data_IF_183732488040
#
_entry.id   IF_183732488040
#
_cell.length_a   1.000
_cell.length_b   1.000
_cell.length_c   1.000
_cell.angle_alpha   90.00
_cell.angle_beta   90.00
_cell.angle_gamma   90.00
#
_symmetry.space_group_name_H-M   'P 1'
#
loop_
_entity.id
_entity.type
_entity.pdbx_description
1 polymer ?
#
# COMPACT_ATOMS: atom_id res chain seq x y z
N UNK A 1 -36.08 -5.82 -13.38
CA UNK A 1 -34.64 -6.34 -12.37
C UNK A 1 -34.22 -4.89 -13.05
N UNK A 2 -33.61 -4.25 -12.70
CA UNK A 2 -32.35 -3.47 -13.19
C UNK A 2 -31.30 -3.90 -11.87
N UNK A 3 -30.29 -4.31 -12.82
CA UNK A 3 -29.18 -4.72 -11.94
C UNK A 3 -27.77 -3.89 -11.48
N UNK A 4 -27.60 -3.87 -9.98
CA UNK A 4 -26.86 -2.76 -9.72
C UNK A 4 -25.31 -3.74 -9.72
N UNK A 5 -24.73 -3.33 -10.99
CA UNK A 5 -23.18 -3.95 -10.58
C UNK A 5 -22.76 -3.32 -9.49
N UNK A 6 -22.76 -3.99 -8.79
CA UNK A 6 -21.44 -3.68 -7.41
C UNK A 6 -19.86 -3.91 -7.89
N UNK A 7 -19.72 -3.27 -8.86
CA UNK A 7 -18.08 -3.57 -8.66
C UNK A 7 -17.43 -3.58 -7.31
N UNK A 8 -17.26 -4.43 -6.11
CA UNK A 8 -16.73 -4.68 -5.08
C UNK A 8 -15.09 -4.14 -5.10
N UNK A 9 -14.37 -3.07 -4.86
CA UNK A 9 -13.74 -2.56 -4.83
C UNK A 9 -13.05 -3.03 -3.93
N UNK A 10 -11.63 -4.12 -3.82
CA UNK A 10 -11.44 -5.18 -3.57
C UNK A 10 -10.17 -3.99 -2.79
N UNK A 11 -10.16 -3.67 -1.50
CA UNK A 11 -8.94 -3.23 -0.66
C UNK A 11 -7.75 -4.17 -1.29
N UNK A 12 -6.61 -3.31 -1.61
CA UNK A 12 -5.58 -3.46 -1.51
C UNK A 12 -4.82 -4.24 -0.27
N UNK A 13 -4.09 -5.26 -0.42
CA UNK A 13 -3.12 -5.79 0.91
C UNK A 13 -1.55 -5.94 0.42
N UNK A 14 -0.93 -4.53 1.11
CA UNK A 14 0.11 -5.01 1.39
C UNK A 14 1.08 -5.14 2.70
N UNK A 15 2.23 -5.79 3.00
CA UNK A 15 3.15 -6.23 4.06
C UNK A 15 4.12 -5.61 4.09
N UNK A 16 4.57 -4.78 5.25
CA UNK A 16 5.83 -3.73 5.66
C UNK A 16 6.08 -4.42 7.28
N UNK A 17 7.40 -4.49 7.06
CA UNK A 17 8.44 -5.24 8.25
C UNK A 17 7.32 -6.39 9.18
N UNK A 18 6.37 -6.94 8.12
CA UNK A 18 5.89 -8.00 8.63
C UNK A 18 4.30 -7.26 9.33
N UNK A 19 4.25 -6.77 8.90
CA UNK A 19 2.44 -6.01 9.10
C UNK A 19 1.56 -5.92 8.46
N UNK A 20 0.62 -5.59 8.61
CA UNK A 20 -0.50 -6.22 7.12
C UNK A 20 -0.87 -4.50 7.37
N UNK A 21 -1.17 -3.95 5.57
CA UNK A 21 -1.91 -2.94 5.50
C UNK A 21 -2.78 -2.88 4.21
N UNK A 22 -4.07 -2.19 4.40
CA UNK A 22 -4.93 -2.47 3.99
C UNK A 22 -5.49 -1.08 3.21
N UNK A 23 -5.71 -0.86 2.05
CA UNK A 23 -5.92 0.60 1.13
C UNK A 23 -6.02 0.24 0.02
N UNK A 24 -5.47 1.18 -1.08
CA UNK A 24 -5.38 0.79 -2.62
C UNK A 24 -4.16 1.05 -2.86
N UNK A 25 -3.90 0.38 -3.92
CA UNK A 25 -2.83 0.39 -5.23
C UNK A 25 -3.07 1.58 -6.17
N UNK A 26 -2.17 1.90 -6.50
CA UNK A 26 -2.07 2.97 -8.14
C UNK A 26 -0.95 2.43 -8.56
N UNK A 27 -1.04 2.71 -9.98
CA UNK A 27 -0.23 2.46 -11.43
C UNK A 27 0.19 3.96 -11.90
N UNK A 28 1.52 4.47 -11.20
CA UNK A 28 1.69 5.59 -12.30
C UNK A 28 2.92 5.19 -13.60
N UNK A 29 3.11 6.26 -14.54
CA UNK A 29 4.16 6.50 -14.99
C UNK A 29 4.71 7.67 -14.68
N UNK A 30 6.33 7.96 -14.74
CA UNK A 30 7.01 9.16 -13.95
C UNK A 30 7.70 9.00 -15.50
N UNK A 31 8.27 10.05 -16.11
CA UNK A 31 9.57 9.70 -17.03
C UNK A 31 9.18 8.48 -17.88
N UNK A 32 8.14 7.92 -18.63
CA UNK A 32 8.32 6.97 -18.83
C UNK A 32 8.54 5.69 -18.08
N UNK A 33 8.71 5.99 -16.88
CA UNK A 33 9.54 4.51 -15.87
C UNK A 33 7.66 3.83 -15.43
N UNK A 34 7.02 3.24 -14.93
CA UNK A 34 6.40 2.77 -14.38
C UNK A 34 6.58 2.54 -12.85
N UNK A 35 5.43 3.35 -11.85
CA UNK A 35 5.92 3.30 -10.53
C UNK A 35 4.32 2.74 -10.10
N UNK A 36 4.88 1.39 -9.14
CA UNK A 36 3.24 1.33 -8.38
C UNK A 36 3.72 1.71 -6.82
N UNK A 37 2.48 1.90 -6.34
CA UNK A 37 2.23 2.80 -5.03
C UNK A 37 1.12 2.39 -4.45
N UNK A 38 1.23 2.75 -3.32
CA UNK A 38 0.58 1.92 -2.09
C UNK A 38 -0.05 3.18 -1.25
N UNK A 39 -1.11 3.20 -0.82
CA UNK A 39 -1.80 4.19 0.64
C UNK A 39 -2.51 3.32 0.70
N UNK A 40 -2.33 3.37 2.52
CA UNK A 40 -3.28 2.73 3.13
C UNK A 40 -2.74 2.54 4.69
N UNK A 41 -3.86 1.53 5.15
CA UNK A 41 -3.79 1.63 6.75
C UNK A 41 -2.97 0.63 7.77
N UNK A 42 -2.59 0.35 8.78
CA UNK A 42 -2.74 -1.17 9.31
C UNK A 42 -3.74 -1.68 9.29
N UNK A 43 -4.23 -2.81 9.32
CA UNK A 43 -5.13 -3.74 9.08
C UNK A 43 -5.89 -3.53 10.48
N UNK A 44 -5.73 -3.89 11.68
CA UNK A 44 -5.90 -3.89 12.50
C UNK A 44 -6.59 -2.48 13.08
N UNK A 45 -6.21 -1.50 12.48
CA UNK A 45 -6.72 -0.10 12.61
C UNK A 45 -7.88 0.27 11.08
N UNK A 46 -7.12 -0.61 9.91
CA UNK A 46 -8.74 -0.44 9.35
C UNK A 46 -9.97 -0.81 9.78
N UNK A 47 -10.00 -2.07 10.38
CA UNK A 47 -11.40 -2.99 10.94
C UNK A 47 -11.59 -2.18 11.79
N UNK A 48 -10.90 -1.02 12.65
CA UNK A 48 -11.85 -0.10 13.44
C UNK A 48 -12.62 0.97 12.66
N UNK A 49 -12.20 1.64 11.43
CA UNK A 49 -12.78 2.52 10.91
C UNK A 49 -13.69 1.99 10.36
N UNK A 50 -14.00 0.34 10.02
CA UNK A 50 -14.94 0.17 8.88
C UNK A 50 -15.87 -0.52 10.00
N UNK A 51 -15.50 -0.48 10.83
CA UNK A 51 -16.70 -1.22 12.21
C UNK A 51 -17.14 0.07 13.15
N UNK A 52 -16.82 1.78 12.12
CA UNK A 52 -17.11 2.92 12.73
C UNK A 52 -16.48 3.79 14.52
N UNK A 53 -15.86 2.47 15.14
CA UNK A 53 -15.46 2.89 16.11
C UNK A 53 -14.25 3.72 15.82
N UNK A 54 -14.18 5.05 15.92
CA UNK A 54 -12.93 6.13 15.50
C UNK A 54 -12.38 6.41 17.00
N UNK A 55 -12.83 6.81 17.94
CA UNK A 55 -12.14 6.94 19.06
C UNK A 55 -11.42 5.91 19.51
N UNK A 56 -11.60 4.57 19.57
CA UNK A 56 -10.96 3.43 19.75
C UNK A 56 -9.54 3.36 18.57
N UNK A 57 -9.83 3.70 17.15
CA UNK A 57 -8.93 4.05 16.48
C UNK A 57 -7.62 5.09 17.18
N UNK A 58 -8.10 6.11 16.93
CA UNK A 58 -7.42 6.82 17.52
C UNK A 58 -6.80 6.60 18.39
N UNK A 59 -7.52 6.10 19.57
CA UNK A 59 -6.75 5.51 21.58
C UNK A 59 -5.25 4.21 20.53
N UNK A 60 -5.68 4.12 19.83
CA UNK A 60 -4.70 2.03 19.76
C UNK A 60 -3.54 2.85 18.68
N UNK A 61 -3.97 3.93 18.18
CA UNK A 61 -3.06 4.49 16.94
C UNK A 61 -1.91 5.83 18.16
N UNK A 62 -2.54 6.26 19.25
CA UNK A 62 -1.63 6.83 19.85
C UNK A 62 -1.04 6.14 21.04
N UNK A 63 -1.64 4.83 20.96
CA UNK A 63 -0.79 3.74 22.19
C UNK A 63 0.58 3.45 21.57
N UNK A 64 0.19 2.70 19.78
CA UNK A 64 1.36 2.28 18.86
C UNK A 64 2.12 3.22 18.26
N UNK A 65 2.14 4.73 18.54
CA UNK A 65 2.61 5.69 17.51
C UNK A 65 3.96 5.53 17.74
N UNK A 66 5.03 4.73 18.42
CA UNK A 66 6.29 5.00 18.19
C UNK A 66 6.76 3.48 17.51
N UNK A 67 5.53 2.68 17.42
CA UNK A 67 6.11 0.91 17.16
C UNK A 67 5.46 0.52 15.81
N UNK A 68 5.77 1.93 14.94
CA UNK A 68 5.68 1.61 12.99
C UNK A 68 6.58 1.56 12.62
N UNK A 69 6.98 0.76 11.76
CA UNK A 69 8.22 0.73 11.27
C UNK A 69 8.44 1.78 10.50
N UNK A 70 10.05 1.54 10.95
CA UNK A 70 10.91 3.27 9.76
C UNK A 70 10.97 2.57 8.35
N UNK A 71 11.16 3.63 7.43
CA UNK A 71 11.42 3.08 6.21
C UNK A 71 12.57 1.84 6.25
N UNK A 72 13.44 2.14 6.51
CA UNK A 72 14.86 1.24 6.50
C UNK A 72 14.30 -0.32 6.96
N UNK A 73 12.84 -0.51 7.61
CA UNK A 73 13.04 -1.80 7.70
C UNK A 73 12.01 -2.52 6.51
N UNK A 74 12.12 -1.90 5.85
CA UNK A 74 11.32 -1.88 4.30
C UNK A 74 12.13 -2.62 3.20
N UNK A 75 12.55 -4.09 2.64
CA UNK A 75 13.08 -3.73 1.41
C UNK A 75 12.89 -3.59 -0.04
N UNK A 76 11.38 -4.12 0.14
CA UNK A 76 10.79 -4.34 -1.31
C UNK A 76 10.17 -3.26 -1.69
N UNK A 77 10.30 -1.98 -1.12
CA UNK A 77 9.67 -0.65 -1.87
C UNK A 77 10.82 0.40 -1.90
N UNK A 78 11.06 1.45 -2.65
CA UNK A 78 11.77 2.48 -2.77
C UNK A 78 11.41 3.04 -1.66
N UNK A 79 10.40 3.82 -2.03
CA UNK A 79 10.64 5.25 -1.15
C UNK A 79 9.38 4.78 -0.07
N UNK A 80 9.45 4.61 1.13
CA UNK A 80 8.04 4.53 1.86
C UNK A 80 8.26 5.81 3.30
N UNK A 81 6.78 5.75 3.55
CA UNK A 81 6.45 6.64 4.86
C UNK A 81 5.37 5.85 5.75
N UNK A 82 5.98 5.75 7.19
CA UNK A 82 4.69 5.37 8.12
C UNK A 82 4.46 6.52 9.13
N UNK A 83 2.97 6.84 9.80
CA UNK A 83 2.84 7.95 10.19
C UNK A 83 2.26 7.39 11.38
N UNK A 84 2.35 8.31 12.60
CA UNK A 84 2.17 7.79 13.78
C UNK A 84 0.52 7.75 14.12
N UNK A 85 -0.24 7.65 13.12
CA UNK A 85 -1.72 7.24 12.92
C UNK A 85 -1.96 6.22 12.49
N UNK A 86 -0.93 5.16 11.75
CA UNK A 86 -0.78 4.20 10.78
C UNK A 86 -0.95 3.77 9.79
N UNK A 87 -0.73 4.74 9.61
CA UNK A 87 -1.05 5.13 7.99
C UNK A 87 0.30 4.99 7.19
N UNK A 88 0.29 4.07 5.86
CA UNK A 88 1.40 4.04 5.21
C UNK A 88 1.33 4.74 3.77
N UNK A 89 2.41 5.30 3.53
CA UNK A 89 2.56 5.41 2.03
C UNK A 89 3.90 4.71 1.46
N UNK A 90 3.96 4.02 0.30
CA UNK A 90 4.77 3.57 -0.55
C UNK A 90 5.09 3.63 -1.95
N UNK A 91 6.21 3.47 -2.20
CA UNK A 91 6.35 3.64 -4.10
C UNK A 91 7.75 3.21 -4.34
N UNK A 92 7.65 2.51 -5.60
CA UNK A 92 8.53 1.78 -6.15
C UNK A 92 8.68 2.04 -7.53
N UNK A 93 9.61 2.17 -7.88
CA UNK A 93 9.65 2.09 -9.85
C UNK A 93 9.61 0.49 -10.06
N UNK A 94 8.97 0.11 -11.07
CA UNK A 94 8.90 -1.31 -11.32
C UNK A 94 9.46 -1.41 -12.69
N UNK A 95 10.91 -2.56 -12.87
CA UNK A 95 11.54 -2.61 -14.01
C UNK A 95 10.97 -2.82 -14.82
N UNK A 96 10.98 -2.07 -16.17
CA UNK A 96 10.71 -2.53 -17.57
C UNK A 96 11.08 -4.08 -17.82
N UNK A 97 10.35 -5.46 -17.47
CA UNK A 97 10.71 -6.62 -18.06
C UNK A 97 11.96 -6.33 -19.42
N UNK A 98 12.93 -6.98 -19.02
CA UNK A 98 13.85 -7.03 -20.71
C UNK A 98 12.86 -7.43 -21.50
N UNK A 99 12.49 -7.30 -22.60
CA UNK A 99 12.08 -8.11 -23.68
C UNK A 99 12.58 -9.12 -23.83
N UNK A 100 11.77 -10.44 -24.19
CA UNK A 100 12.79 -11.53 -24.41
C UNK A 100 12.89 -11.47 -26.23
N UNK A 101 13.17 -10.10 -26.46
CA UNK A 101 13.55 -10.38 -27.72
C UNK A 101 15.16 -10.02 -27.90
N UNK A 102 15.68 -11.67 -27.92
CA UNK A 102 17.50 -11.98 -28.20
C UNK A 102 16.92 -12.13 -29.41
N UNK A 103 16.51 -11.27 -30.41
CA UNK A 103 17.25 -11.31 -32.00
C UNK A 103 18.46 -10.84 -32.46
N UNK A 104 18.82 -11.60 -32.52
CA UNK A 104 20.28 -11.76 -33.15
C UNK A 104 20.05 -10.68 -34.62
N UNK A 105 20.90 -9.77 -34.85
CA UNK A 105 21.21 -9.58 -36.21
C UNK A 105 21.93 -10.48 -37.07
N UNK A 106 21.43 -10.95 -38.06
CA UNK A 106 21.75 -11.51 -38.88
C UNK A 106 22.89 -10.79 -40.17
#
# INVERSE_FOLDING_TARGET
MSGRINARVRDAQARFAGERYVGSDQVFRISGRRVDAFSGVAADLYDLLAEGTVEEYRRRAYERRNDWPEPDDVDDWGACTFRPDGTALAMRVVPERASPDGRSPG
#
